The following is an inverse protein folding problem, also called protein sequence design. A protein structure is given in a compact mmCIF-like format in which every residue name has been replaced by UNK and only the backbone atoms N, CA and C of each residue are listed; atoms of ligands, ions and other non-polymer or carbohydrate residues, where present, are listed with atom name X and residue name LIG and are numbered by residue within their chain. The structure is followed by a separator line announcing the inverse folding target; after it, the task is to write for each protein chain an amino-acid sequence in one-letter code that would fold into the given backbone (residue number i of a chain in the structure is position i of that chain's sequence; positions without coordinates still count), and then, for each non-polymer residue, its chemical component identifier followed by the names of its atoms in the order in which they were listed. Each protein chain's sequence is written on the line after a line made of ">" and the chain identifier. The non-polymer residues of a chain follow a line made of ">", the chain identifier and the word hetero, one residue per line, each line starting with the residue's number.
data_IF_397183953044
#
_entry.id   IF_397183953044
#
_cell.length_a   1.000
_cell.length_b   1.000
_cell.length_c   1.000
_cell.angle_alpha   90.00
_cell.angle_beta   90.00
_cell.angle_gamma   90.00
#
_symmetry.space_group_name_H-M   'P 1'
#
loop_
_entity.id
_entity.type
_entity.pdbx_description
1 polymer ?
#
# COMPACT_ATOMS: atom_id res chain seq x y z
N UNK A 1 -27.76 -8.49 0.32
CA UNK A 1 -27.06 -8.69 1.25
C UNK A 1 -27.14 -9.01 2.61
N UNK A 2 -28.07 -8.32 3.37
CA UNK A 2 -28.67 -8.30 4.91
C UNK A 2 -29.10 -9.98 4.66
N UNK A 3 -29.92 -10.61 4.05
CA UNK A 3 -30.63 -11.97 4.27
C UNK A 3 -29.71 -12.92 4.15
N UNK A 4 -28.52 -12.93 3.24
CA UNK A 4 -27.39 -13.65 3.31
C UNK A 4 -26.64 -13.85 4.31
N UNK A 5 -26.56 -12.87 5.19
CA UNK A 5 -25.80 -12.65 6.63
C UNK A 5 -26.30 -13.35 7.63
N UNK A 6 -28.03 -13.63 7.15
CA UNK A 6 -28.84 -13.92 8.12
C UNK A 6 -29.19 -15.34 8.23
N UNK A 7 -28.95 -16.35 6.72
CA UNK A 7 -28.95 -17.65 6.72
C UNK A 7 -27.86 -17.89 7.31
N UNK A 8 -26.39 -17.49 7.14
CA UNK A 8 -25.18 -18.04 7.73
C UNK A 8 -24.82 -17.41 9.11
N UNK A 9 -25.09 -17.33 9.35
CA UNK A 9 -24.99 -16.87 11.52
C UNK A 9 -25.43 -17.66 12.09
N UNK A 10 -26.19 -18.82 11.51
CA UNK A 10 -27.05 -19.82 12.77
C UNK A 10 -25.66 -21.30 12.61
N UNK A 11 -24.99 -21.09 11.55
CA UNK A 11 -23.83 -22.28 11.42
C UNK A 11 -22.58 -21.81 11.38
N UNK A 12 -22.01 -20.65 11.79
CA UNK A 12 -20.75 -19.97 11.82
C UNK A 12 -19.94 -20.48 13.28
N UNK A 13 -18.88 -20.91 12.81
CA UNK A 13 -18.09 -21.59 14.30
C UNK A 13 -16.64 -20.71 14.04
N UNK A 14 -16.08 -21.10 15.28
CA UNK A 14 -14.53 -20.23 15.35
C UNK A 14 -13.67 -21.60 15.09
N UNK A 15 -12.97 -21.34 13.95
CA UNK A 15 -12.13 -22.28 13.20
C UNK A 15 -10.83 -21.86 13.64
N UNK A 16 -10.65 -20.82 13.84
CA UNK A 16 -9.39 -20.38 14.34
C UNK A 16 -9.06 -19.50 14.94
N UNK A 17 -8.37 -18.43 15.48
CA UNK A 17 -7.97 -17.05 15.82
C UNK A 17 -8.15 -16.32 14.52
N UNK A 18 -9.09 -15.25 14.86
CA UNK A 18 -9.64 -14.86 13.49
C UNK A 18 -9.84 -15.42 12.45
N UNK A 19 -10.23 -16.42 12.25
CA UNK A 19 -10.67 -17.33 11.27
C UNK A 19 -12.42 -17.48 11.48
N UNK A 20 -13.20 -17.19 10.96
CA UNK A 20 -14.87 -17.73 11.18
C UNK A 20 -15.02 -18.95 10.20
N UNK A 21 -15.45 -20.29 10.48
CA UNK A 21 -16.01 -21.25 9.45
C UNK A 21 -17.57 -20.95 9.37
N UNK A 22 -18.29 -20.76 7.84
CA UNK A 22 -19.20 -20.82 7.69
C UNK A 22 -20.10 -22.04 6.44
N UNK A 23 -20.59 -22.55 7.34
CA UNK A 23 -21.25 -23.45 6.83
C UNK A 23 -22.75 -23.40 5.92
N UNK A 24 -22.07 -23.78 4.20
CA UNK A 24 -23.45 -23.35 3.74
C UNK A 24 -24.34 -24.51 3.50
N UNK A 25 -25.77 -24.35 3.25
CA UNK A 25 -27.11 -24.95 2.59
C UNK A 25 -26.79 -25.43 1.91
N UNK A 26 -25.68 -25.78 0.61
CA UNK A 26 -24.62 -27.32 0.10
C UNK A 26 -24.06 -28.04 0.35
N UNK A 27 -23.61 -27.78 1.75
CA UNK A 27 -22.91 -28.64 2.42
C UNK A 27 -20.92 -28.25 2.22
N UNK A 28 -21.13 -27.37 1.69
CA UNK A 28 -19.92 -26.72 1.55
C UNK A 28 -19.12 -25.67 3.32
N UNK A 29 -18.32 -25.57 3.55
CA UNK A 29 -17.49 -24.71 4.45
C UNK A 29 -16.73 -23.62 3.63
N UNK A 30 -17.26 -22.27 3.74
CA UNK A 30 -16.16 -21.28 3.42
C UNK A 30 -15.59 -21.02 4.76
N UNK A 31 -14.38 -20.37 4.95
CA UNK A 31 -14.04 -19.98 5.96
C UNK A 31 -13.41 -18.45 5.60
N UNK A 32 -13.90 -17.50 6.84
CA UNK A 32 -13.82 -15.95 7.00
C UNK A 32 -12.67 -15.57 7.70
N UNK A 33 -11.64 -14.98 7.07
CA UNK A 33 -10.36 -14.27 7.96
C UNK A 33 -10.74 -13.09 7.96
N UNK A 34 -10.31 -12.44 9.61
CA UNK A 34 -9.95 -11.27 9.85
C UNK A 34 -12.19 -10.69 9.57
N UNK A 35 -13.30 -11.45 9.63
CA UNK A 35 -14.49 -10.72 9.42
C UNK A 35 -14.50 -9.98 7.72
N UNK A 36 -13.23 -10.48 7.10
CA UNK A 36 -13.17 -9.49 5.76
C UNK A 36 -13.21 -8.53 5.80
N UNK A 37 -12.28 -8.07 7.03
CA UNK A 37 -11.35 -6.87 6.80
C UNK A 37 -9.48 -6.80 6.52
N UNK A 38 -9.05 -5.99 6.35
CA UNK A 38 -7.74 -6.15 5.92
C UNK A 38 -6.85 -7.01 6.57
N UNK A 39 -6.94 -8.34 6.01
CA UNK A 39 -6.26 -8.98 6.97
C UNK A 39 -4.87 -8.61 7.51
N UNK A 40 -3.41 -8.45 6.86
CA UNK A 40 -2.23 -7.72 7.29
C UNK A 40 -2.40 -7.29 8.28
N UNK A 41 -3.68 -6.13 8.52
CA UNK A 41 -3.77 -5.02 9.76
C UNK A 41 -4.73 -5.86 11.40
N UNK A 42 -5.68 -6.88 10.55
CA UNK A 42 -6.72 -7.24 11.51
C UNK A 42 -6.56 -8.73 11.64
N UNK A 43 -5.17 -9.28 11.22
CA UNK A 43 -4.91 -10.74 11.51
C UNK A 43 -3.53 -11.07 11.42
N UNK A 44 -2.74 -10.54 11.22
CA UNK A 44 -1.18 -10.02 11.21
C UNK A 44 -0.66 -8.76 11.83
N UNK A 45 0.50 -8.72 11.32
CA UNK A 45 1.49 -7.68 12.62
C UNK A 45 1.79 -6.54 11.64
N UNK A 46 0.53 -6.55 10.68
CA UNK A 46 0.97 -5.54 9.28
C UNK A 46 2.41 -5.56 8.64
N UNK A 47 2.95 -4.49 8.37
CA UNK A 47 4.15 -4.47 7.63
C UNK A 47 5.58 -3.91 8.33
N UNK A 48 6.60 -4.33 8.00
CA UNK A 48 7.89 -3.75 8.96
C UNK A 48 8.14 -2.38 9.33
N UNK A 49 8.09 -1.62 10.15
CA UNK A 49 8.65 -0.54 10.58
C UNK A 49 9.43 0.38 9.62
N UNK A 50 10.66 -0.44 9.07
CA UNK A 50 11.37 -0.07 7.84
C UNK A 50 10.92 0.29 6.71
N UNK A 51 9.81 -0.33 6.27
CA UNK A 51 8.57 -0.23 4.89
C UNK A 51 7.88 0.92 5.24
N UNK A 52 7.01 1.01 6.37
CA UNK A 52 6.50 2.09 7.12
C UNK A 52 7.18 2.96 7.38
N UNK A 53 8.15 2.89 7.72
CA UNK A 53 8.95 4.63 7.76
C UNK A 53 9.34 5.11 5.99
N UNK A 54 9.48 4.76 5.03
CA UNK A 54 9.41 5.20 4.24
C UNK A 54 8.29 5.82 3.52
N UNK A 55 7.14 4.88 3.53
CA UNK A 55 5.35 5.00 2.94
C UNK A 55 5.25 6.79 3.89
N UNK A 56 5.27 7.04 5.27
CA UNK A 56 5.24 7.66 6.05
C UNK A 56 5.63 9.12 5.94
N UNK A 57 7.14 8.69 5.72
CA UNK A 57 8.41 10.26 4.80
C UNK A 57 7.58 10.60 3.68
N UNK A 58 7.27 9.47 2.74
CA UNK A 58 6.79 10.21 1.35
C UNK A 58 5.79 11.33 1.40
N UNK A 59 4.47 10.69 2.45
CA UNK A 59 3.14 10.91 2.56
C UNK A 59 3.59 12.65 3.54
N UNK A 60 4.20 12.69 4.48
CA UNK A 60 4.66 13.98 4.99
C UNK A 60 5.46 15.50 3.97
N UNK A 61 6.63 14.29 3.12
CA UNK A 61 6.51 15.18 1.91
C UNK A 61 5.93 15.88 0.83
N UNK A 62 5.16 14.78 0.76
CA UNK A 62 3.57 14.80 -0.18
C UNK A 62 2.54 16.23 0.46
N UNK A 63 2.71 16.01 1.37
CA UNK A 63 1.98 16.96 1.95
C UNK A 63 2.29 18.46 1.92
N UNK A 64 3.32 18.21 2.36
CA UNK A 64 4.51 19.36 2.27
C UNK A 64 4.87 20.32 1.33
N UNK A 65 4.88 19.25 -0.05
CA UNK A 65 4.80 19.71 -1.21
C UNK A 65 3.28 20.72 -1.56
N UNK A 66 2.17 19.98 -1.51
CA UNK A 66 1.08 20.14 -1.85
C UNK A 66 0.75 21.80 -0.71
N UNK A 67 1.17 21.85 0.10
CA UNK A 67 0.58 23.30 1.03
C UNK A 67 1.75 24.19 0.58
N UNK A 68 3.10 23.72 -0.06
CA UNK A 68 3.87 25.08 -0.45
C UNK A 68 3.70 25.41 -2.16
N UNK A 69 2.94 24.39 -2.88
CA UNK A 69 2.25 24.51 -4.63
C UNK A 69 1.06 24.65 -4.68
N UNK A 70 0.49 25.01 -3.36
CA UNK A 70 -1.47 25.18 -3.46
C UNK A 70 -2.14 25.76 -4.30
N UNK A 71 -1.91 26.74 -5.30
CA UNK A 71 -1.73 27.65 -5.72
C UNK A 71 -1.98 26.69 -7.26
N UNK A 72 -0.66 26.78 -7.51
CA UNK A 72 -0.71 25.66 -8.79
C UNK A 72 -1.28 23.94 -8.65
N UNK A 73 -1.65 23.66 -7.71
CA UNK A 73 -2.17 22.62 -7.77
C UNK A 73 -3.59 22.94 -8.01
N UNK A 74 -4.14 23.38 -7.01
CA UNK A 74 -5.75 24.12 -7.95
C UNK A 74 -6.08 24.74 -9.15
N UNK A 75 -5.44 25.23 -9.91
CA UNK A 75 -5.30 26.00 -10.86
C UNK A 75 -4.66 25.07 -12.22
N UNK A 76 -4.38 23.91 -11.78
CA UNK A 76 -3.99 22.45 -12.74
C UNK A 76 -5.68 21.52 -12.97
N UNK A 77 -6.65 22.24 -12.11
CA UNK A 77 -7.83 21.63 -12.44
C UNK A 77 -7.93 19.64 -12.07
N UNK A 78 -6.56 19.24 -11.61
CA UNK A 78 -6.96 17.80 -11.61
C UNK A 78 -6.89 17.97 -10.00
N UNK A 79 -8.08 16.40 -9.69
CA UNK A 79 -8.22 16.00 -8.54
C UNK A 79 -6.84 15.43 -7.46
N UNK A 80 -6.11 15.01 -8.44
CA UNK A 80 -4.80 14.02 -8.11
C UNK A 80 -3.59 14.51 -8.71
N UNK A 81 -2.79 14.43 -7.97
CA UNK A 81 -1.20 14.90 -7.90
C UNK A 81 -0.36 14.01 -7.56
N UNK A 82 0.67 13.78 -9.03
CA UNK A 82 1.76 12.68 -8.51
C UNK A 82 2.41 13.17 -8.23
N UNK A 83 2.87 12.31 -7.13
CA UNK A 83 4.14 12.50 -6.53
C UNK A 83 5.50 12.62 -7.38
N UNK A 84 5.89 14.02 -7.03
CA UNK A 84 6.99 14.63 -7.83
C UNK A 84 8.57 13.23 -7.81
N UNK A 85 8.89 12.82 -8.63
CA UNK A 85 10.03 12.10 -8.55
C UNK A 85 11.03 12.34 -7.93
N UNK A 86 11.24 13.84 -7.62
CA UNK A 86 12.11 14.52 -6.70
C UNK A 86 12.11 14.07 -5.43
N UNK A 87 11.12 13.80 -4.96
CA UNK A 87 10.57 13.46 -3.20
C UNK A 87 11.06 12.39 -3.38
N UNK A 88 10.24 11.03 -4.19
CA UNK A 88 10.64 9.67 -4.28
C UNK A 88 11.86 9.10 -4.00
N UNK A 89 12.91 10.01 -5.10
CA UNK A 89 14.40 9.68 -5.01
C UNK A 89 14.69 10.19 -3.59
N UNK A 90 14.32 11.41 -2.87
CA UNK A 90 14.88 11.66 -1.74
C UNK A 90 14.74 10.80 -0.88
N UNK A 91 13.60 10.22 -0.51
CA UNK A 91 13.37 9.27 0.42
C UNK A 91 14.02 8.20 0.51
N UNK A 92 14.12 7.73 -0.75
CA UNK A 92 14.92 6.66 -1.01
C UNK A 92 16.38 6.38 -0.94
N UNK A 93 17.11 7.61 -1.26
CA UNK A 93 18.49 7.66 -0.84
C UNK A 93 19.19 8.00 0.66
N UNK A 94 17.88 9.12 1.48
CA UNK A 94 18.19 9.09 2.77
C UNK A 94 17.84 7.93 3.62
N UNK A 95 16.97 6.85 3.08
CA UNK A 95 16.86 5.47 3.46
C UNK A 95 18.15 4.72 3.39
N UNK A 96 18.89 4.73 2.22
CA UNK A 96 19.55 4.25 1.50
C UNK A 96 21.25 4.68 2.52
N UNK A 97 21.21 5.86 2.83
CA UNK A 97 22.42 6.57 3.32
C UNK A 97 22.42 5.82 5.04
N UNK A 98 20.98 5.82 5.52
CA UNK A 98 20.70 5.65 7.06
C UNK A 98 21.56 3.82 7.03
N UNK A 99 21.26 3.62 6.51
CA UNK A 99 21.78 2.02 6.18
C UNK A 99 22.96 1.79 6.06
N UNK A 100 23.71 2.59 5.60
CA UNK A 100 25.24 3.24 5.49
C UNK A 100 25.49 2.60 4.06
N UNK A 101 24.83 2.36 3.06
CA UNK A 101 24.87 1.53 1.56
C UNK A 101 25.11 2.58 1.09
N UNK A 102 25.44 2.81 -0.79
CA UNK A 102 25.71 3.31 -1.24
C UNK A 102 24.83 2.91 -2.40
N UNK A 103 24.67 2.68 -3.54
CA UNK A 103 23.46 2.94 -5.07
C UNK A 103 24.49 3.25 -6.41
N UNK A 104 25.00 2.69 -6.69
CA UNK A 104 25.50 2.88 -8.63
C UNK A 104 25.44 3.59 -9.27
N UNK A 105 26.01 4.41 -9.44
CA UNK A 105 25.75 5.66 -10.72
C UNK A 105 24.90 5.07 -12.29
N UNK A 106 24.19 4.87 -13.24
CA UNK A 106 23.51 4.52 -14.46
C UNK A 106 24.90 5.22 -15.26
N UNK A 107 25.23 4.97 -16.02
CA UNK A 107 26.43 5.28 -17.39
C UNK A 107 25.13 6.31 -17.89
N UNK A 108 25.74 7.04 -18.96
CA UNK A 108 24.80 7.49 -19.79
C UNK A 108 24.24 6.67 -21.02
N UNK A 109 24.90 5.36 -21.29
CA UNK A 109 24.18 4.10 -22.15
C UNK A 109 23.22 3.56 -21.39
N UNK A 110 23.14 3.44 -20.01
CA UNK A 110 22.06 2.33 -18.94
C UNK A 110 20.65 3.31 -18.86
N UNK A 111 21.39 5.09 -18.81
CA UNK A 111 20.24 5.86 -19.01
C UNK A 111 19.21 5.94 -19.80
N UNK A 112 20.10 5.71 -21.34
CA UNK A 112 19.41 5.78 -22.66
C UNK A 112 18.93 4.76 -22.76
N UNK A 113 18.89 3.68 -22.75
CA UNK A 113 18.59 2.34 -22.71
C UNK A 113 16.93 1.95 -21.88
N UNK A 114 17.50 2.38 -20.36
CA UNK A 114 16.07 2.31 -19.59
C UNK A 114 15.02 3.53 -20.33
N UNK A 115 14.80 4.51 -20.83
CA UNK A 115 14.39 5.60 -21.37
C UNK A 115 14.03 5.37 -22.66
N UNK A 116 14.24 4.11 -23.25
CA UNK A 116 13.92 3.86 -24.79
C UNK A 116 13.09 2.48 -24.60
N UNK A 117 12.19 2.51 -25.27
CA UNK A 117 11.04 1.54 -25.64
C UNK A 117 11.20 1.07 -26.98
N UNK A 118 12.18 1.56 -27.94
CA UNK A 118 12.63 0.91 -29.08
C UNK A 118 13.51 -0.44 -28.61
N UNK A 119 12.72 -1.32 -29.42
CA UNK A 119 13.16 -2.55 -29.29
C UNK A 119 13.51 -2.69 -30.77
#
# INVERSE_FOLDING_TARGET
>A
RRQRQMCIRDRSYLARNNIMGYKLANGNTVFVIAEGRLVNLAAGDGHPAEIMDMSFAIQALSAKYIAQNSAAVKSSGHMTVNVPKEIDREVALRKISYWGLEIDRLTPEQEKYLGSWEV
#
